data_IF_255128287910
#
_entry.id   IF_255128287910
#
_cell.length_a   1.000
_cell.length_b   1.000
_cell.length_c   1.000
_cell.angle_alpha   90.00
_cell.angle_beta   90.00
_cell.angle_gamma   90.00
#
_symmetry.space_group_name_H-M   'P 1'
#
loop_
_entity.id
_entity.type
_entity.pdbx_description
1 polymer ?
#
# COMPACT_ATOMS: atom_id res chain seq x y z
N UNK A 1 -56.56 45.73 3.94
CA UNK A 1 -57.28 45.40 4.76
C UNK A 1 -57.21 44.40 5.88
N UNK A 2 -57.21 44.61 7.35
CA UNK A 2 -57.32 43.70 8.11
C UNK A 2 -56.20 42.69 8.56
N UNK A 3 -54.84 43.19 9.62
CA UNK A 3 -54.21 42.76 10.39
C UNK A 3 -55.61 41.73 11.41
N UNK A 4 -54.40 40.96 12.18
CA UNK A 4 -54.63 40.58 13.28
C UNK A 4 -53.42 39.78 14.15
N UNK A 5 -53.14 40.14 14.61
CA UNK A 5 -51.92 39.26 16.16
C UNK A 5 -52.31 38.92 17.11
N UNK A 6 -52.12 37.93 17.17
CA UNK A 6 -51.69 37.21 18.32
C UNK A 6 -50.31 36.46 18.24
N UNK A 7 -49.23 36.91 18.82
CA UNK A 7 -48.82 37.09 20.37
C UNK A 7 -48.95 36.23 21.43
N UNK A 8 -48.05 34.97 22.01
CA UNK A 8 -47.41 34.73 23.54
C UNK A 8 -46.02 34.01 23.35
N UNK A 9 -45.55 34.30 23.99
CA UNK A 9 -44.77 34.07 25.46
C UNK A 9 -44.77 32.47 25.50
N UNK A 10 -43.54 32.15 25.17
CA UNK A 10 -42.40 30.87 26.18
C UNK A 10 -41.42 31.20 26.87
N UNK A 11 -40.82 30.74 27.41
CA UNK A 11 -40.09 31.18 28.62
C UNK A 11 -38.40 30.65 28.65
N UNK A 12 -37.44 31.29 29.22
CA UNK A 12 -36.73 30.25 28.47
C UNK A 12 -36.39 29.29 29.42
N UNK A 13 -36.00 27.89 29.58
CA UNK A 13 -35.39 26.44 30.03
C UNK A 13 -34.04 26.67 30.60
N UNK A 14 -33.95 26.89 31.78
CA UNK A 14 -32.44 27.13 32.17
C UNK A 14 -32.29 25.46 32.34
N UNK A 15 -30.89 25.20 31.93
CA UNK A 15 -30.10 24.38 32.10
C UNK A 15 -28.91 24.23 32.40
N UNK A 16 -29.34 24.05 33.65
CA UNK A 16 -27.88 23.93 34.78
C UNK A 16 -26.53 23.27 34.28
N UNK A 17 -25.87 24.01 34.61
CA UNK A 17 -24.43 23.73 34.34
C UNK A 17 -23.87 22.45 35.44
N UNK A 18 -23.81 21.13 34.73
CA UNK A 18 -23.42 20.29 35.77
C UNK A 18 -21.24 20.65 35.81
N UNK A 19 -20.82 21.22 36.68
CA UNK A 19 -19.53 21.07 36.54
C UNK A 19 -19.18 19.61 37.11
N UNK A 20 -17.79 19.39 36.02
CA UNK A 20 -17.76 18.12 36.27
C UNK A 20 -16.07 18.27 37.08
N UNK A 21 -16.36 17.81 38.20
CA UNK A 21 -14.50 18.02 39.03
C UNK A 21 -14.00 17.27 38.21
N UNK A 22 -12.51 17.87 37.86
CA UNK A 22 -11.19 17.36 37.67
C UNK A 22 -11.26 16.03 39.05
N UNK A 23 -10.91 15.24 38.92
CA UNK A 23 -10.06 14.34 40.24
C UNK A 23 -8.33 14.18 39.80
N UNK A 24 -8.04 14.84 40.59
CA UNK A 24 -6.30 15.25 40.31
C UNK A 24 -6.01 13.80 40.80
N UNK A 25 -5.02 12.90 40.37
CA UNK A 25 -4.42 11.79 40.09
C UNK A 25 -3.56 11.99 40.88
N UNK A 26 -2.95 10.71 42.36
CA UNK A 26 -1.84 11.88 43.23
C UNK A 26 -0.33 11.53 41.68
N UNK A 27 0.60 12.64 42.26
CA UNK A 27 1.87 12.91 42.09
C UNK A 27 2.72 11.73 43.00
N UNK A 28 3.64 10.94 42.57
CA UNK A 28 4.98 10.25 43.01
C UNK A 28 5.59 10.78 43.31
N UNK A 29 6.51 10.87 44.38
CA UNK A 29 7.17 11.66 45.01
C UNK A 29 8.79 11.21 44.58
N UNK A 30 9.33 12.61 44.15
CA UNK A 30 10.64 12.49 43.59
C UNK A 30 11.35 12.18 44.67
N UNK A 31 13.04 11.31 44.59
CA UNK A 31 13.90 11.36 45.08
C UNK A 31 14.60 12.28 45.13
N UNK A 32 15.17 12.17 46.76
CA UNK A 32 15.66 13.66 46.98
C UNK A 32 17.31 12.75 46.93
N UNK A 33 17.74 13.68 46.52
CA UNK A 33 19.85 13.44 45.93
C UNK A 33 20.05 13.68 47.74
N UNK A 34 20.61 12.43 48.12
CA UNK A 34 21.56 12.36 48.81
C UNK A 34 22.73 13.12 48.53
N UNK A 35 23.47 14.13 49.25
CA UNK A 35 24.53 14.85 49.49
C UNK A 35 25.32 14.73 50.85
N UNK A 36 26.07 14.18 50.32
CA UNK A 36 26.99 13.50 51.84
C UNK A 36 27.66 12.38 51.49
N UNK A 37 28.61 11.89 51.20
CA UNK A 37 30.19 10.88 50.70
C UNK A 37 31.45 11.80 50.17
N UNK A 38 31.65 12.60 50.90
CA UNK A 38 33.05 13.13 49.83
C UNK A 38 33.77 13.85 51.40
N UNK A 39 33.90 12.81 52.53
CA UNK A 39 34.81 13.32 53.61
C UNK A 39 35.38 11.94 54.24
N UNK A 40 35.84 10.95 53.51
CA UNK A 40 36.41 9.82 54.57
C UNK A 40 37.47 8.73 53.44
N UNK A 41 38.12 9.24 52.82
CA UNK A 41 39.11 9.05 52.08
C UNK A 41 40.49 9.12 52.05
N UNK A 42 40.57 9.73 52.64
CA UNK A 42 42.28 10.71 53.05
C UNK A 42 42.87 10.17 54.25
N UNK A 43 43.06 9.38 54.79
CA UNK A 43 43.65 8.93 55.82
C UNK A 43 44.68 7.51 55.88
N UNK A 44 44.82 6.59 54.76
CA UNK A 44 45.34 5.65 54.61
C UNK A 44 46.57 5.42 53.74
N UNK A 45 47.24 6.27 53.25
CA UNK A 45 47.84 6.27 52.77
C UNK A 45 49.80 6.85 52.78
N UNK A 46 50.02 7.00 54.16
CA UNK A 46 51.36 7.29 54.54
C UNK A 46 51.82 6.67 55.49
N UNK A 47 51.70 5.12 55.47
CA UNK A 47 52.36 4.15 56.60
C UNK A 47 52.77 3.13 55.80
N UNK A 48 53.70 3.30 54.39
CA UNK A 48 54.53 1.88 54.01
C UNK A 48 55.72 2.72 53.06
N UNK A 49 56.45 2.99 53.96
CA UNK A 49 57.78 4.04 53.12
C UNK A 49 58.75 3.57 54.06
N UNK A 50 59.18 2.76 54.79
CA UNK A 50 60.37 2.58 55.80
C UNK A 50 60.59 1.08 56.16
N UNK A 51 60.96 0.18 55.09
CA UNK A 51 62.43 -0.73 55.63
C UNK A 51 62.52 -1.72 54.33
N UNK A 52 63.29 -1.42 53.65
CA UNK A 52 64.58 -2.51 53.17
C UNK A 52 65.43 -1.77 52.78
N UNK A 53 65.99 -1.75 53.74
CA UNK A 53 68.06 -1.45 53.65
C UNK A 53 68.45 -2.79 53.11
N UNK A 54 69.52 -3.02 52.21
CA UNK A 54 70.58 -3.11 52.34
C UNK A 54 70.63 -5.31 52.23
N UNK A 55 70.79 -5.62 50.90
CA UNK A 55 71.95 -6.60 50.71
C UNK A 55 72.14 -6.63 49.48
N UNK A 56 73.54 -5.78 49.51
CA UNK A 56 74.53 -6.29 48.72
C UNK A 56 75.14 -7.62 48.62
N UNK A 57 74.92 -7.91 47.64
CA UNK A 57 75.39 -9.51 47.28
C UNK A 57 76.48 -9.08 45.87
N UNK A 58 78.10 -9.20 45.95
CA UNK A 58 78.70 -9.07 45.02
C UNK A 58 78.65 -10.01 44.01
N UNK A 59 78.36 -10.22 42.69
CA UNK A 59 79.10 -11.08 41.56
C UNK A 59 80.16 -10.93 41.01
N UNK A 60 81.27 -11.66 40.42
CA UNK A 60 82.13 -11.23 39.83
C UNK A 60 82.17 -11.01 38.30
N UNK A 61 82.83 -9.55 37.48
CA UNK A 61 82.59 -9.20 36.31
C UNK A 61 83.15 -10.48 35.38
N UNK A 62 82.60 -10.98 34.55
CA UNK A 62 83.42 -11.89 33.38
C UNK A 62 83.36 -11.09 32.38
N UNK A 63 84.32 -10.46 31.63
CA UNK A 63 83.76 -9.45 30.54
C UNK A 63 84.51 -10.67 29.55
N UNK A 64 82.75 -11.21 28.45
CA UNK A 64 82.98 -11.78 27.96
C UNK A 64 83.08 -10.55 26.17
N UNK A 65 83.77 -10.78 25.49
CA UNK A 65 83.42 -9.68 24.09
C UNK A 65 82.43 -10.32 23.37
N UNK A 66 81.42 -9.79 23.08
CA UNK A 66 80.39 -9.98 22.49
C UNK A 66 80.68 -9.21 21.04
N UNK A 67 80.84 -10.13 20.32
CA UNK A 67 80.54 -9.46 18.48
C UNK A 67 79.67 -8.86 18.66
N UNK A 68 78.82 -7.69 18.27
CA UNK A 68 77.97 -7.58 17.72
C UNK A 68 77.44 -7.60 16.40
N UNK A 69 75.99 -8.40 16.85
CA UNK A 69 75.16 -8.61 15.36
C UNK A 69 74.82 -7.63 14.70
N UNK A 70 75.24 -7.43 13.58
CA UNK A 70 74.72 -6.77 12.17
C UNK A 70 72.61 -6.64 12.77
N UNK A 71 72.70 -5.40 12.49
CA UNK A 71 71.05 -4.95 12.86
C UNK A 71 70.16 -6.49 11.77
N UNK A 72 69.51 -6.64 12.87
CA UNK A 72 68.48 -7.68 11.89
C UNK A 72 67.77 -6.68 11.58
N UNK A 73 67.37 -6.94 10.01
CA UNK A 73 66.37 -6.08 9.36
C UNK A 73 65.04 -6.91 9.88
N UNK A 74 64.25 -5.94 10.35
CA UNK A 74 63.17 -6.20 11.11
C UNK A 74 62.33 -7.00 10.27
N UNK A 75 61.41 -8.06 10.01
CA UNK A 75 60.78 -8.56 8.82
C UNK A 75 59.45 -8.00 9.06
N UNK A 76 58.90 -7.61 8.11
CA UNK A 76 57.74 -6.60 8.34
C UNK A 76 57.09 -7.61 8.73
N UNK A 77 56.13 -7.13 9.28
CA UNK A 77 54.24 -8.03 10.14
C UNK A 77 54.01 -8.56 8.73
N UNK A 78 53.30 -9.98 9.13
CA UNK A 78 52.79 -10.57 7.71
C UNK A 78 51.51 -10.04 7.32
N UNK A 79 51.58 -9.80 6.08
CA UNK A 79 50.58 -8.74 5.65
C UNK A 79 48.89 -9.75 5.73
N UNK A 80 48.57 -9.21 6.20
CA UNK A 80 46.85 -9.65 6.66
C UNK A 80 45.99 -9.78 5.57
N UNK A 81 45.29 -11.39 5.53
CA UNK A 81 44.51 -12.10 4.21
C UNK A 81 43.28 -10.79 4.25
N UNK A 82 42.60 -10.15 3.62
CA UNK A 82 41.32 -9.45 3.36
C UNK A 82 40.99 -9.19 2.80
N UNK A 83 39.46 -9.36 2.20
CA UNK A 83 38.52 -9.58 1.34
C UNK A 83 38.61 -8.23 0.69
N UNK A 84 38.71 -7.88 -0.89
CA UNK A 84 38.71 -6.68 -1.66
C UNK A 84 37.76 -6.56 -2.60
N UNK A 85 37.43 -5.75 -3.04
CA UNK A 85 36.29 -5.32 -4.26
C UNK A 85 37.00 -4.01 -4.90
N UNK A 86 36.81 -3.86 -6.35
CA UNK A 86 37.15 -3.07 -7.24
C UNK A 86 35.75 -2.22 -7.19
N UNK A 87 35.90 -0.74 -7.16
CA UNK A 87 34.70 -0.11 -6.83
C UNK A 87 34.41 0.42 -8.71
N UNK A 88 33.03 0.28 -8.97
CA UNK A 88 32.46 0.32 -10.38
C UNK A 88 31.42 1.20 -10.35
N UNK A 89 31.23 2.45 -10.98
CA UNK A 89 30.18 2.90 -11.45
C UNK A 89 29.03 2.02 -11.98
N UNK A 90 27.81 1.92 -11.10
CA UNK A 90 27.01 1.17 -11.42
C UNK A 90 25.37 2.29 -11.72
N UNK A 91 24.60 1.70 -12.56
CA UNK A 91 23.06 2.66 -12.38
C UNK A 91 22.71 2.36 -11.23
N UNK A 92 22.08 3.49 -10.42
CA UNK A 92 21.89 2.69 -9.34
C UNK A 92 20.39 3.62 -9.62
N UNK A 93 19.12 3.10 -9.04
CA UNK A 93 17.79 3.58 -8.73
C UNK A 93 18.00 3.87 -7.25
N UNK A 94 17.17 4.75 -7.71
CA UNK A 94 16.95 5.59 -6.25
C UNK A 94 15.29 5.39 -5.48
N UNK A 95 15.50 5.00 -4.31
CA UNK A 95 14.07 4.44 -3.83
C UNK A 95 13.46 5.56 -2.78
N UNK A 96 12.43 5.95 -2.19
CA UNK A 96 12.17 6.86 -1.32
C UNK A 96 10.71 5.68 -0.40
N UNK A 97 10.74 5.53 0.75
CA UNK A 97 10.17 4.69 1.30
C UNK A 97 8.85 5.16 2.03
N UNK A 98 7.67 5.16 1.54
CA UNK A 98 6.11 5.31 2.17
C UNK A 98 5.51 4.64 2.86
N UNK A 99 4.56 5.11 3.50
CA UNK A 99 3.87 3.80 4.64
C UNK A 99 2.16 4.15 3.36
N UNK A 100 1.70 3.03 3.02
CA UNK A 100 0.98 3.00 2.28
C UNK A 100 -0.35 1.81 3.30
N UNK A 101 -1.54 1.64 1.96
CA UNK A 101 -2.50 1.37 2.42
C UNK A 101 -3.22 0.69 1.25
N UNK A 102 -3.16 -0.88 1.32
CA UNK A 102 -3.73 -1.62 -0.44
C UNK A 102 -5.47 -0.98 -0.07
N UNK A 103 -5.89 -1.13 -1.36
CA UNK A 103 -7.43 -0.66 -1.72
C UNK A 103 -7.95 -1.32 -2.97
N UNK A 104 -8.97 -2.07 -2.92
CA UNK A 104 -10.13 -2.60 -4.10
C UNK A 104 -9.89 -1.29 -4.94
N UNK A 105 -9.95 -2.17 -6.05
CA UNK A 105 -9.80 -0.66 -7.38
C UNK A 105 -11.75 -0.48 -7.29
N UNK A 106 -12.66 -1.43 -7.32
CA UNK A 106 -13.42 -1.29 -7.07
C UNK A 106 -14.13 -2.23 -5.69
N UNK A 107 -15.09 -1.33 -5.12
CA UNK A 107 -16.17 -1.80 -3.81
C UNK A 107 -17.40 -1.31 -3.74
N UNK A 108 -18.28 -2.36 -3.39
CA UNK A 108 -19.51 -2.14 -4.18
C UNK A 108 -20.19 -3.05 -3.02
N UNK A 109 -21.24 -2.16 -2.46
CA UNK A 109 -22.37 -2.36 -1.57
C UNK A 109 -23.41 -2.69 -2.13
N UNK A 110 -23.41 -4.21 -2.21
CA UNK A 110 -24.83 -5.16 -2.78
C UNK A 110 -25.64 -4.94 -2.48
N UNK A 111 -26.81 -4.10 -2.75
CA UNK A 111 -28.15 -3.94 -2.47
C UNK A 111 -29.78 -4.36 -3.07
N UNK A 112 -30.81 -4.73 -2.28
CA UNK A 112 -31.84 -4.89 -3.29
C UNK A 112 -32.50 -3.44 -3.80
N UNK A 113 -32.59 -3.54 -4.91
CA UNK A 113 -33.49 -2.90 -5.92
C UNK A 113 -34.79 -2.87 -5.95
N UNK A 114 -35.77 -4.24 -5.33
CA UNK A 114 -37.04 -4.12 -4.89
C UNK A 114 -37.01 -4.75 -3.40
N UNK A 115 -38.05 -4.56 -3.12
CA UNK A 115 -38.18 -4.86 -1.58
C UNK A 115 -39.33 -6.65 -1.88
N UNK A 116 -39.02 -7.60 -0.87
CA UNK A 116 -39.33 -8.62 -0.75
C UNK A 116 -38.58 -9.29 0.12
N UNK A 117 -39.18 -10.68 0.16
CA UNK A 117 -38.19 -11.70 1.72
C UNK A 117 -37.05 -12.27 0.85
N UNK A 118 -35.56 -11.98 1.25
CA UNK A 118 -34.63 -13.25 0.79
C UNK A 118 -35.38 -14.67 0.68
N UNK A 119 -35.31 -15.59 -0.56
CA UNK A 119 -35.99 -16.79 -0.86
C UNK A 119 -34.34 -17.39 -0.77
N UNK A 120 -33.39 -17.25 -1.20
CA UNK A 120 -31.98 -17.81 -1.57
C UNK A 120 -30.86 -17.01 -1.41
N UNK A 121 -30.08 -17.69 -0.78
CA UNK A 121 -28.55 -17.24 -1.43
C UNK A 121 -27.57 -18.12 -2.05
N UNK A 122 -26.85 -17.92 -2.77
CA UNK A 122 -26.45 -18.75 -3.50
C UNK A 122 -25.02 -18.71 -4.03
N UNK A 123 -24.04 -17.92 -3.17
CA UNK A 123 -22.82 -17.29 -2.55
C UNK A 123 -22.16 -18.05 -1.39
N UNK A 124 -21.01 -18.53 -1.40
CA UNK A 124 -20.17 -18.35 0.16
C UNK A 124 -19.43 -17.29 0.67
N UNK A 125 -19.43 -17.37 1.90
CA UNK A 125 -19.11 -16.52 2.31
C UNK A 125 -16.97 -15.95 1.97
N UNK A 126 -16.69 -14.57 1.70
CA UNK A 126 -15.18 -15.00 1.05
C UNK A 126 -15.22 -15.95 -0.36
N UNK A 127 -15.54 -16.45 -0.92
CA UNK A 127 -15.64 -16.52 -2.36
C UNK A 127 -15.92 -15.49 -3.34
N UNK A 128 -14.80 -16.22 -4.73
CA UNK A 128 -14.60 -15.64 -5.63
C UNK A 128 -16.03 -15.65 -6.54
N UNK A 129 -16.62 -14.33 -6.78
CA UNK A 129 -17.80 -14.51 -7.88
C UNK A 129 -17.29 -13.71 -9.16
N UNK A 130 -17.98 -14.36 -10.44
CA UNK A 130 -17.48 -13.18 -11.48
C UNK A 130 -18.57 -12.30 -11.97
N UNK A 131 -18.38 -11.15 -12.64
CA UNK A 131 -19.84 -10.23 -13.20
C UNK A 131 -20.55 -11.15 -13.48
N UNK A 132 -22.31 -10.77 -13.07
CA UNK A 132 -23.26 -11.46 -13.33
C UNK A 132 -23.60 -12.70 -12.83
N UNK A 133 -22.86 -13.62 -11.88
CA UNK A 133 -23.25 -14.42 -10.61
C UNK A 133 -24.36 -14.18 -9.66
N UNK A 134 -25.21 -15.08 -9.46
CA UNK A 134 -26.55 -14.81 -9.50
C UNK A 134 -25.86 -14.43 -7.55
N UNK A 135 -25.93 -13.82 -6.43
CA UNK A 135 -25.49 -13.73 -5.90
C UNK A 135 -26.92 -13.91 -4.56
N UNK A 136 -28.13 -13.31 -4.73
CA UNK A 136 -29.34 -13.73 -4.14
C UNK A 136 -30.44 -13.54 -4.81
N UNK A 137 -31.60 -14.53 -4.69
CA UNK A 137 -33.07 -14.24 -4.93
C UNK A 137 -33.78 -14.14 -3.99
N UNK A 138 -34.51 -12.55 -4.14
CA UNK A 138 -35.55 -11.97 -4.04
C UNK A 138 -36.87 -12.94 -4.09
N UNK A 139 -37.62 -13.06 -2.88
CA UNK A 139 -39.11 -13.91 -3.71
C UNK A 139 -40.12 -13.13 -4.95
N UNK A 140 -40.16 -13.68 -6.01
CA UNK A 140 -39.91 -13.26 -7.62
C UNK A 140 -41.74 -14.04 -7.50
N UNK A 141 -42.26 -14.21 -7.07
CA UNK A 141 -43.78 -14.57 -7.02
C UNK A 141 -45.00 -13.39 -6.98
N UNK A 142 -44.70 -12.28 -6.21
CA UNK A 142 -45.34 -11.19 -6.54
C UNK A 142 -45.01 -10.40 -7.95
N UNK A 143 -43.94 -10.43 -8.09
CA UNK A 143 -43.52 -9.99 -9.75
C UNK A 143 -43.84 -10.45 -10.90
N UNK A 144 -43.98 -11.76 -10.37
CA UNK A 144 -44.44 -12.72 -11.92
C UNK A 144 -45.69 -12.71 -11.81
N UNK A 145 -46.64 -12.23 -11.02
CA UNK A 145 -47.69 -12.16 -11.00
C UNK A 145 -48.03 -10.87 -11.68
N UNK A 146 -47.21 -9.52 -10.89
CA UNK A 146 -47.22 -8.86 -11.76
C UNK A 146 -47.22 -8.43 -13.30
N UNK A 147 -46.07 -8.99 -13.61
CA UNK A 147 -45.93 -9.23 -15.24
C UNK A 147 -47.03 -9.95 -15.87
N UNK A 148 -47.50 -11.38 -15.28
CA UNK A 148 -48.29 -11.92 -16.24
C UNK A 148 -50.05 -10.96 -16.01
N UNK A 149 -50.05 -10.04 -15.26
CA UNK A 149 -50.54 -9.14 -15.44
C UNK A 149 -50.77 -8.01 -16.50
N UNK A 150 -49.75 -7.47 -16.88
CA UNK A 150 -49.43 -6.18 -17.70
C UNK A 150 -49.07 -7.09 -18.83
N UNK A 151 -48.84 -8.17 -19.11
CA UNK A 151 -48.96 -8.84 -20.58
C UNK A 151 -50.19 -9.37 -20.83
N UNK A 152 -51.40 -9.80 -19.87
CA UNK A 152 -52.64 -9.54 -20.49
C UNK A 152 -53.27 -8.62 -20.69
N UNK A 153 -53.03 -7.15 -20.18
CA UNK A 153 -53.42 -5.72 -20.66
C UNK A 153 -52.56 -5.58 -21.65
N UNK A 154 -51.39 -5.82 -22.21
CA UNK A 154 -50.81 -4.98 -23.33
C UNK A 154 -51.50 -6.26 -24.77
N UNK A 155 -51.90 -7.61 -24.52
CA UNK A 155 -52.82 -8.60 -25.23
C UNK A 155 -54.32 -7.48 -25.70
N UNK A 156 -55.07 -7.61 -24.23
CA UNK A 156 -55.92 -6.69 -24.64
C UNK A 156 -56.32 -5.65 -25.43
N UNK A 157 -55.06 -4.53 -25.19
CA UNK A 157 -54.65 -2.96 -25.76
C UNK A 157 -54.82 -3.55 -27.21
N UNK A 158 -53.78 -4.93 -27.59
CA UNK A 158 -53.40 -5.60 -28.93
C UNK A 158 -54.50 -5.36 -29.93
N UNK A 159 -55.81 -6.07 -28.58
CA UNK A 159 -56.64 -6.54 -29.87
C UNK A 159 -57.77 -5.51 -29.87
N UNK A 160 -57.52 -4.49 -29.56
CA UNK A 160 -58.49 -3.13 -29.65
C UNK A 160 -57.67 -2.38 -30.62
N UNK A 161 -56.16 -2.37 -30.78
CA UNK A 161 -56.06 -2.23 -32.33
C UNK A 161 -56.18 -2.62 -33.20
N UNK A 162 -56.47 -3.37 -33.55
CA UNK A 162 -56.73 -4.83 -34.62
C UNK A 162 -58.21 -4.58 -34.85
N UNK A 163 -59.02 -4.45 -33.65
CA UNK A 163 -60.18 -4.09 -34.12
C UNK A 163 -60.44 -2.52 -34.40
N UNK A 164 -59.84 -1.47 -34.25
CA UNK A 164 -60.21 -0.28 -34.62
C UNK A 164 -59.46 -0.24 -35.98
N UNK A 165 -58.17 -0.61 -35.72
CA UNK A 165 -58.08 -0.89 -37.42
C UNK A 165 -58.70 -1.30 -38.75
N UNK A 166 -59.32 -2.64 -37.92
CA UNK A 166 -60.19 -2.94 -39.01
C UNK A 166 -61.27 -1.95 -39.25
N UNK A 167 -62.10 -1.46 -38.48
CA UNK A 167 -63.24 -0.23 -38.54
C UNK A 167 -62.75 1.21 -39.00
N UNK A 168 -61.22 1.10 -39.38
CA UNK A 168 -60.89 2.46 -39.87
C UNK A 168 -61.13 2.36 -41.65
N UNK A 169 -60.27 1.02 -41.51
CA UNK A 169 -60.22 0.52 -42.97
C UNK A 169 -61.28 0.50 -43.49
N UNK A 170 -62.36 0.02 -43.30
CA UNK A 170 -64.06 -0.20 -43.47
C UNK A 170 -64.15 1.32 -43.38
N UNK A 171 -64.62 2.68 -42.70
CA UNK A 171 -64.59 3.83 -42.59
C UNK A 171 -64.07 4.58 -44.20
N UNK A 172 -62.42 4.22 -44.22
CA UNK A 172 -62.45 4.57 -45.58
C UNK A 172 -63.16 4.36 -46.72
N UNK A 173 -62.97 2.76 -46.83
CA UNK A 173 -63.90 2.37 -47.61
C UNK A 173 -65.37 2.89 -48.06
N UNK A 174 -66.45 3.06 -47.06
CA UNK A 174 -67.12 3.93 -47.37
C UNK A 174 -67.04 5.10 -47.12
N UNK A 175 -66.02 5.87 -47.23
CA UNK A 175 -66.02 7.52 -47.58
C UNK A 175 -66.00 7.65 -48.93
N UNK A 176 -65.09 6.37 -49.68
CA UNK A 176 -64.87 6.61 -51.02
C UNK A 176 -66.36 6.61 -51.60
N UNK A 177 -67.46 5.45 -50.95
CA UNK A 177 -68.51 5.19 -51.39
C UNK A 177 -69.51 6.30 -51.45
N UNK A 178 -69.21 7.23 -50.78
CA UNK A 178 -69.88 8.40 -50.23
C UNK A 178 -71.04 7.68 -49.03
N UNK A 179 -70.98 6.98 -48.36
CA UNK A 179 -71.88 6.38 -47.13
C UNK A 179 -71.79 7.02 -46.19
N UNK A 180 -70.55 7.24 -45.59
CA UNK A 180 -70.83 7.92 -44.61
C UNK A 180 -69.48 9.33 -44.57
N UNK A 181 -69.63 10.03 -43.56
CA UNK A 181 -69.29 11.47 -43.45
C UNK A 181 -67.69 11.01 -43.21
N UNK A 182 -67.26 12.59 -43.33
CA UNK A 182 -65.43 12.97 -43.47
C UNK A 182 -65.55 12.87 -41.78
N UNK A 183 -66.09 13.35 -40.92
CA UNK A 183 -66.36 13.51 -39.27
C UNK A 183 -66.54 11.98 -38.87
N UNK A 184 -67.30 11.25 -39.11
CA UNK A 184 -67.12 9.62 -38.90
C UNK A 184 -65.80 9.11 -39.50
N UNK A 185 -64.92 9.09 -40.19
CA UNK A 185 -63.75 8.69 -40.43
C UNK A 185 -62.48 9.26 -39.94
N UNK A 186 -62.76 10.86 -39.02
CA UNK A 186 -61.94 11.40 -38.62
C UNK A 186 -61.94 10.52 -37.16
N UNK A 187 -63.21 10.26 -36.53
CA UNK A 187 -63.45 9.94 -35.62
C UNK A 187 -62.56 8.29 -35.29
N UNK A 188 -62.90 7.49 -36.45
CA UNK A 188 -62.33 6.50 -36.38
C UNK A 188 -60.55 6.22 -36.42
N UNK A 189 -60.37 7.29 -37.10
CA UNK A 189 -59.21 7.74 -37.15
C UNK A 189 -58.13 7.86 -35.61
N UNK A 190 -59.33 8.62 -35.46
CA UNK A 190 -59.01 9.44 -33.77
C UNK A 190 -58.95 8.06 -32.71
N UNK A 191 -59.95 6.98 -32.78
CA UNK A 191 -59.89 5.73 -32.05
C UNK A 191 -58.78 4.96 -32.40
N UNK A 192 -58.57 5.06 -33.55
CA UNK A 192 -57.18 4.06 -33.60
C UNK A 192 -55.80 4.48 -33.23
N UNK A 193 -56.02 5.77 -33.56
CA UNK A 193 -54.69 6.47 -33.19
C UNK A 193 -54.80 6.72 -31.25
N UNK A 194 -55.76 6.39 -30.55
CA UNK A 194 -55.83 6.45 -29.08
C UNK A 194 -55.71 5.12 -29.03
N UNK A 195 -56.09 4.08 -29.49
CA UNK A 195 -56.19 2.60 -29.25
C UNK A 195 -54.58 2.23 -29.24
N UNK A 196 -53.55 2.69 -30.42
CA UNK A 196 -51.93 2.69 -30.68
C UNK A 196 -51.51 3.09 -29.60
N UNK A 197 -51.97 4.60 -28.85
CA UNK A 197 -51.14 4.74 -27.91
C UNK A 197 -51.20 4.22 -26.74
N UNK A 198 -52.37 3.64 -26.03
CA UNK A 198 -52.81 2.61 -25.17
C UNK A 198 -51.59 1.35 -25.18
N UNK A 199 -51.79 1.07 -26.33
CA UNK A 199 -51.10 -0.07 -25.93
C UNK A 199 -49.83 -0.19 -26.25
N UNK A 200 -49.05 1.62 -26.51
CA UNK A 200 -47.63 1.48 -26.20
C UNK A 200 -47.39 1.63 -24.65
N UNK A 201 -48.71 2.62 -24.12
CA UNK A 201 -48.77 2.36 -22.33
C UNK A 201 -48.20 1.05 -21.78
N UNK A 202 -49.68 0.28 -21.88
CA UNK A 202 -49.40 -1.46 -21.94
C UNK A 202 -47.90 -1.86 -21.86
N UNK A 203 -47.17 -1.57 -23.31
CA UNK A 203 -46.05 -2.80 -23.73
C UNK A 203 -44.95 -2.07 -22.79
N UNK A 204 -45.48 -0.35 -22.52
CA UNK A 204 -44.29 0.19 -21.12
C UNK A 204 -44.69 -0.39 -20.11
N UNK A 205 -45.81 -1.15 -19.22
CA UNK A 205 -46.07 -1.64 -18.35
C UNK A 205 -45.20 -3.14 -17.89
N UNK A 206 -45.24 -3.76 -19.37
CA UNK A 206 -44.77 -5.35 -19.50
C UNK A 206 -43.45 -4.78 -19.29
N UNK A 207 -42.41 -4.18 -19.87
CA UNK A 207 -41.13 -4.05 -20.01
C UNK A 207 -41.03 -3.26 -18.62
N UNK A 208 -41.49 -2.47 -17.85
CA UNK A 208 -41.40 -2.26 -16.25
C UNK A 208 -41.97 -3.57 -15.25
N UNK A 209 -43.04 -3.93 -15.53
CA UNK A 209 -42.73 -5.60 -15.01
C UNK A 209 -41.35 -6.50 -14.94
N UNK A 210 -41.14 -6.37 -16.39
CA UNK A 210 -39.97 -7.63 -16.29
C UNK A 210 -39.06 -7.00 -16.09
N UNK A 211 -38.16 -5.95 -15.94
CA UNK A 211 -37.70 -5.29 -15.46
C UNK A 211 -37.42 -5.34 -13.61
N UNK A 212 -38.67 -5.05 -12.94
CA UNK A 212 -38.74 -5.50 -11.26
C UNK A 212 -38.52 -7.13 -11.63
N UNK A 213 -39.16 -7.73 -12.16
CA UNK A 213 -38.74 -9.38 -12.11
C UNK A 213 -37.36 -9.90 -11.88
N UNK A 214 -36.87 -9.01 -13.14
CA UNK A 214 -35.06 -9.50 -13.60
C UNK A 214 -34.23 -8.64 -12.09
N UNK A 215 -35.11 -7.78 -11.34
CA UNK A 215 -34.65 -7.13 -10.30
C UNK A 215 -34.40 -7.94 -8.90
N UNK A 216 -35.38 -9.59 -8.82
CA UNK A 216 -35.63 -10.40 -7.48
C UNK A 216 -34.12 -11.34 -7.70
N UNK A 217 -33.82 -11.43 -8.82
CA UNK A 217 -32.18 -12.03 -9.28
C UNK A 217 -30.98 -10.94 -8.85
N UNK A 218 -30.42 -10.56 -8.02
CA UNK A 218 -30.05 -10.19 -7.65
C UNK A 218 -28.27 -10.48 -7.85
N UNK A 219 -27.81 -9.77 -8.55
CA UNK A 219 -26.43 -10.61 -9.31
C UNK A 219 -24.70 -9.78 -8.93
N UNK A 220 -23.71 -10.22 -9.08
CA UNK A 220 -22.50 -9.39 -8.82
C UNK A 220 -22.57 -8.33 -10.20
N UNK A 221 -22.14 -7.41 -9.79
CA UNK A 221 -22.19 -5.98 -10.76
C UNK A 221 -20.88 -6.05 -10.85
N UNK A 222 -19.57 -6.60 -10.87
CA UNK A 222 -18.30 -6.67 -10.62
C UNK A 222 -17.69 -8.18 -10.54
N UNK A 223 -16.45 -8.34 -11.11
CA UNK A 223 -15.44 -9.34 -10.56
C UNK A 223 -14.96 -9.12 -9.16
N UNK A 224 -15.09 -10.23 -8.33
CA UNK A 224 -14.41 -10.30 -7.01
C UNK A 224 -14.56 -10.79 -6.04
N UNK A 225 -14.39 -10.81 -4.81
CA UNK A 225 -14.49 -11.41 -3.60
C UNK A 225 -15.79 -10.61 -2.70
N UNK A 226 -16.74 -11.92 -2.56
CA UNK A 226 -18.01 -11.42 -1.45
C UNK A 226 -17.93 -11.57 0.08
N UNK A 227 -18.00 -10.14 0.26
CA UNK A 227 -18.25 -10.07 1.78
C UNK A 227 -19.11 -11.47 2.74
N UNK A 228 -19.06 -10.80 3.53
CA UNK A 228 -20.17 -11.76 4.63
C UNK A 228 -21.43 -11.48 4.34
N UNK A 229 -22.62 -12.74 4.93
CA UNK A 229 -23.67 -12.43 4.52
C UNK A 229 -24.19 -11.41 5.70
N UNK A 230 -24.99 -10.18 5.15
CA UNK A 230 -25.13 -9.52 6.39
C UNK A 230 -27.24 -10.04 6.56
N UNK A 231 -27.92 -10.13 5.30
CA UNK A 231 -29.29 -10.72 5.26
C UNK A 231 -29.30 -12.31 5.59
N UNK A 232 -29.75 -12.51 6.64
CA UNK A 232 -30.77 -14.31 6.36
C UNK A 232 -31.64 -14.31 5.06
N UNK A 233 -31.45 -15.76 4.85
CA UNK A 233 -33.04 -16.05 4.25
C UNK A 233 -33.90 -15.92 5.17
N UNK A 234 -35.27 -15.55 4.53
CA UNK A 234 -36.41 -15.47 5.15
C UNK A 234 -36.67 -14.11 5.61
N UNK A 235 -35.72 -13.05 6.16
CA UNK A 235 -35.65 -11.55 6.43
C UNK A 235 -36.35 -11.05 5.04
N UNK A 236 -36.60 -9.73 5.32
CA UNK A 236 -37.54 -9.09 4.63
C UNK A 236 -36.66 -7.33 4.17
N UNK A 237 -36.34 -7.21 3.22
CA UNK A 237 -35.66 -6.47 2.81
C UNK A 237 -36.16 -5.14 2.29
N UNK A 238 -36.06 -4.32 1.84
CA UNK A 238 -36.34 -2.70 1.50
C UNK A 238 -35.93 -2.55 -0.40
N UNK A 239 -36.85 -1.50 -1.09
CA UNK A 239 -35.71 -1.43 -2.25
C UNK A 239 -35.16 -0.42 -2.41
N UNK A 240 -34.13 -0.14 -2.66
CA UNK A 240 -33.42 1.49 -3.31
C UNK A 240 -32.22 1.55 -1.97
N UNK A 241 -31.84 2.73 -2.09
CA UNK A 241 -30.86 3.01 -1.34
C UNK A 241 -30.95 2.94 -0.01
N UNK A 242 -32.32 2.82 0.82
CA UNK A 242 -32.49 2.39 2.30
C UNK A 242 -33.14 0.66 2.46
N UNK A 243 -32.51 0.07 1.38
CA UNK A 243 -32.47 -1.23 1.76
C UNK A 243 -30.95 -1.72 2.29
N UNK A 244 -31.56 -2.80 3.54
CA UNK A 244 -30.09 -3.15 4.02
C UNK A 244 -28.64 -3.51 3.03
N UNK A 245 -27.43 -3.56 3.16
CA UNK A 245 -26.71 -4.12 2.68
C UNK A 245 -26.68 -5.42 2.59
N UNK A 246 -26.84 -6.33 1.38
CA UNK A 246 -27.04 -7.95 1.64
C UNK A 246 -25.80 -8.39 1.66
N UNK A 247 -24.58 -7.91 0.82
CA UNK A 247 -23.26 -8.08 0.75
C UNK A 247 -22.09 -7.22 0.56
N UNK A 248 -21.49 -6.70 0.76
CA UNK A 248 -20.16 -6.21 0.21
C UNK A 248 -19.24 -7.29 -1.18
N UNK A 249 -18.70 -6.54 -2.08
CA UNK A 249 -18.33 -7.09 -2.78
C UNK A 249 -17.15 -6.06 -3.60
N UNK A 250 -15.99 -7.01 -3.40
CA UNK A 250 -14.52 -6.33 -3.65
C UNK A 250 -13.54 -6.59 -4.70
N UNK A 251 -12.96 -6.09 -5.76
CA UNK A 251 -12.39 -6.22 -6.82
C UNK A 251 -11.06 -6.93 -6.08
N UNK A 252 -10.51 -8.12 -6.49
CA UNK A 252 -8.99 -8.81 -6.17
C UNK A 252 -7.84 -8.34 -7.11
N UNK A 253 -8.15 -8.62 -8.53
CA UNK A 253 -7.21 -8.02 -9.51
C UNK A 253 -7.58 -7.31 -10.66
N UNK A 254 -7.28 -6.23 -10.45
CA UNK A 254 -5.72 -5.69 -10.28
C UNK A 254 -6.25 -4.99 -8.60
N UNK A 255 -4.95 -4.58 -8.38
CA UNK A 255 -4.98 -3.75 -6.95
C UNK A 255 -4.31 -2.80 -6.71
N UNK A 256 -5.11 -1.66 -5.74
CA UNK A 256 -4.30 -0.90 -5.63
C UNK A 256 -3.33 0.09 -4.35
N UNK A 257 -2.65 0.47 -4.17
CA UNK A 257 -2.02 0.83 -3.18
C UNK A 257 -2.09 2.50 -2.84
N UNK A 258 -2.91 3.23 -2.17
CA UNK A 258 -2.74 4.68 -1.69
C UNK A 258 -1.94 4.44 -0.42
N UNK A 259 -0.98 5.96 -1.03
CA UNK A 259 0.00 6.27 0.02
C UNK A 259 0.28 8.00 -0.10
N UNK A 260 0.73 8.76 0.77
CA UNK A 260 1.32 10.23 0.99
C UNK A 260 2.69 10.33 0.59
N UNK A 261 3.33 10.91 -0.03
CA UNK A 261 4.56 11.72 -0.34
C UNK A 261 4.36 13.18 -0.29
N UNK A 262 5.40 13.39 0.40
CA UNK A 262 5.84 14.97 0.14
C UNK A 262 6.29 15.36 -1.18
N UNK A 263 6.24 16.82 -1.24
CA UNK A 263 6.31 17.29 -2.68
C UNK A 263 7.55 17.34 -3.60
N UNK A 264 8.58 17.05 -2.16
CA UNK A 264 10.08 16.83 -3.23
C UNK A 264 9.95 15.89 -3.95
N UNK A 265 9.70 14.65 -3.46
CA UNK A 265 9.88 13.12 -3.43
C UNK A 265 8.99 13.16 -4.81
N UNK A 266 7.74 13.77 -4.85
CA UNK A 266 7.04 13.89 -6.15
C UNK A 266 7.64 14.02 -7.43
N UNK A 267 8.08 15.60 -7.16
CA UNK A 267 8.45 16.76 -7.76
C UNK A 267 9.66 16.18 -8.63
N UNK A 268 10.79 15.05 -8.00
CA UNK A 268 12.03 14.16 -8.19
C UNK A 268 11.21 13.46 -8.90
N UNK A 269 10.18 12.93 -8.68
CA UNK A 269 10.27 11.24 -9.45
C UNK A 269 9.17 11.77 -10.65
N UNK A 270 8.84 13.00 -10.83
CA UNK A 270 8.36 12.87 -12.10
C UNK A 270 8.81 13.79 -12.95
N UNK A 271 10.11 14.57 -12.31
CA UNK A 271 11.82 15.16 -13.30
C UNK A 271 12.43 13.62 -13.63
N UNK A 272 12.03 12.96 -13.50
CA UNK A 272 12.90 11.80 -13.66
C UNK A 272 12.27 11.20 -14.69
N UNK A 273 10.91 11.63 -15.24
CA UNK A 273 10.41 10.75 -16.41
C UNK A 273 10.58 11.44 -17.52
N UNK A 274 10.48 13.03 -17.47
CA UNK A 274 11.31 13.48 -18.67
C UNK A 274 10.95 15.01 -18.30
N UNK A 275 11.49 16.04 -19.18
CA UNK A 275 12.03 17.34 -19.44
C UNK A 275 10.35 18.18 -19.86
N UNK A 276 9.70 17.13 -20.83
CA UNK A 276 8.17 17.70 -21.15
C UNK A 276 7.04 17.61 -20.89
N UNK A 277 6.61 18.65 -20.85
CA UNK A 277 4.76 18.90 -20.07
C UNK A 277 4.98 17.54 -19.15
N UNK A 278 4.21 18.05 -18.17
CA UNK A 278 3.58 17.13 -17.15
C UNK A 278 2.36 16.60 -17.76
N UNK A 279 2.60 15.70 -18.70
CA UNK A 279 1.61 14.39 -19.45
C UNK A 279 1.58 13.52 -18.71
N UNK A 280 0.52 13.29 -17.66
CA UNK A 280 0.31 12.24 -17.04
C UNK A 280 0.28 10.27 -17.46
N UNK A 281 0.96 10.68 -18.92
CA UNK A 281 0.73 9.68 -19.62
C UNK A 281 1.86 8.90 -19.19
N UNK A 282 2.97 9.28 -18.99
CA UNK A 282 4.24 8.63 -18.48
C UNK A 282 4.53 8.67 -16.75
N UNK A 283 3.51 8.53 -16.17
CA UNK A 283 3.44 8.33 -14.65
C UNK A 283 3.95 6.54 -14.19
N UNK A 284 3.12 6.17 -15.72
CA UNK A 284 3.46 4.59 -15.23
C UNK A 284 5.04 3.94 -15.36
N UNK A 285 5.84 5.14 -15.73
CA UNK A 285 7.32 4.11 -16.08
C UNK A 285 7.80 4.63 -14.06
N UNK A 286 7.52 5.18 -13.65
CA UNK A 286 7.59 5.16 -12.21
C UNK A 286 7.34 3.87 -11.45
N UNK A 287 8.73 2.99 -11.33
CA UNK A 287 8.40 1.78 -10.19
C UNK A 287 8.11 2.10 -9.24
N UNK A 288 7.36 1.00 -8.78
CA UNK A 288 7.22 1.25 -7.41
C UNK A 288 7.00 -0.10 -7.02
N UNK A 289 7.42 -0.38 -5.30
CA UNK A 289 7.75 -1.60 -5.17
C UNK A 289 6.86 -1.92 -4.03
N UNK A 290 6.38 -2.91 -3.12
CA UNK A 290 5.15 -3.53 -1.99
C UNK A 290 5.85 -4.30 -1.21
N UNK A 291 5.94 -4.22 -0.19
CA UNK A 291 6.13 -5.52 0.90
C UNK A 291 4.93 -5.27 2.18
N UNK A 292 4.52 -6.42 2.39
CA UNK A 292 3.31 -6.75 3.52
C UNK A 292 3.67 -7.66 4.36
N UNK A 293 2.48 -7.46 5.41
CA UNK A 293 3.05 -8.69 6.19
C UNK A 293 2.60 -10.52 5.24
N UNK A 294 1.78 -10.37 4.31
CA UNK A 294 1.39 -11.51 3.96
C UNK A 294 2.10 -12.07 2.14
N UNK A 295 3.47 -10.88 2.29
CA UNK A 295 4.27 -11.22 1.24
C UNK A 295 5.60 -11.82 1.38
N UNK A 296 5.41 -12.24 2.87
CA UNK A 296 6.74 -12.79 3.90
C UNK A 296 7.88 -12.14 3.52
N UNK A 297 8.03 -10.98 3.33
CA UNK A 297 9.39 -10.12 2.89
C UNK A 297 9.74 -10.00 1.34
N UNK A 298 8.38 -10.81 0.38
CA UNK A 298 9.17 -10.74 -0.92
C UNK A 298 8.45 -9.41 -1.23
N UNK A 299 9.22 -8.69 -2.32
CA UNK A 299 8.87 -7.51 -2.89
C UNK A 299 8.16 -7.86 -3.70
N UNK A 300 6.54 -7.33 -3.81
CA UNK A 300 5.76 -6.87 -5.20
C UNK A 300 6.05 -5.63 -6.03
N UNK A 301 5.86 -6.11 -7.19
CA UNK A 301 6.65 -5.03 -8.70
C UNK A 301 5.06 -4.56 -8.85
N UNK A 302 5.00 -3.06 -9.09
CA UNK A 302 3.72 -2.40 -9.71
C UNK A 302 4.82 -1.13 -10.47
N UNK A 303 3.64 -0.29 -10.68
CA UNK A 303 3.69 1.31 -11.17
C UNK A 303 2.88 2.18 -10.26
N UNK A 304 3.13 3.26 -10.68
CA UNK A 304 2.27 4.92 -10.49
C UNK A 304 1.48 4.75 -10.97
N UNK A 305 0.14 4.84 -10.86
CA UNK A 305 -1.16 5.29 -11.71
C UNK A 305 -1.81 6.65 -11.50
N UNK A 306 -1.70 7.50 -10.69
CA UNK A 306 -1.99 8.22 -10.29
C UNK A 306 -1.56 9.03 -8.97
N UNK A 307 -1.29 10.91 -9.30
CA UNK A 307 -1.08 11.68 -8.55
C UNK A 307 -2.38 12.34 -8.43
N UNK A 308 -2.14 12.48 -6.96
CA UNK A 308 -3.88 13.69 -6.97
C UNK A 308 -2.84 15.07 -7.42
N UNK A 309 -4.05 15.84 -7.50
CA UNK A 309 -4.06 17.23 -8.40
C UNK A 309 -4.02 18.15 -7.27
N UNK A 310 -4.00 17.85 -5.86
CA UNK A 310 -4.27 18.50 -5.07
C UNK A 310 -3.50 18.15 -3.92
N UNK A 311 -2.52 19.12 -3.24
CA UNK A 311 -1.75 18.99 -2.20
C UNK A 311 -2.58 19.14 -0.81
N UNK A 312 -2.06 18.04 0.38
CA UNK A 312 -2.32 18.54 1.24
C UNK A 312 -1.90 19.35 2.29
N UNK A 313 -2.62 20.88 2.31
CA UNK A 313 -1.94 21.87 3.14
C UNK A 313 -1.69 21.75 4.19
N UNK A 314 -2.39 20.85 5.14
CA UNK A 314 -1.90 20.31 6.52
C UNK A 314 -1.06 19.50 6.59
N UNK A 315 -0.61 18.78 5.57
CA UNK A 315 0.76 17.71 5.97
C UNK A 315 2.12 18.04 4.66
N UNK A 316 1.04 19.08 3.30
CA UNK A 316 2.34 19.36 2.06
C UNK A 316 2.56 18.19 1.49
N UNK A 317 1.68 17.15 1.63
CA UNK A 317 1.84 15.65 1.05
C UNK A 317 0.92 15.53 -0.26
N UNK A 318 1.55 14.79 -0.81
CA UNK A 318 0.33 14.68 -2.71
C UNK A 318 0.14 12.77 -1.91
N UNK A 319 -1.38 12.90 -2.21
CA UNK A 319 -1.65 11.54 -2.53
C UNK A 319 -1.98 10.67 -3.68
N UNK A 320 -0.95 9.64 -3.24
CA UNK A 320 -0.55 8.71 -4.78
C UNK A 320 -1.22 7.61 -5.07
N UNK A 321 -1.47 6.90 -6.16
CA UNK A 321 -2.15 5.30 -5.87
C UNK A 321 -1.15 4.67 -7.04
N UNK A 322 -0.57 3.72 -6.32
CA UNK A 322 -0.05 2.82 -7.72
C UNK A 322 -0.80 1.66 -7.67
N UNK A 323 -0.66 0.48 -8.82
CA UNK A 323 -1.29 -0.20 -9.35
C UNK A 323 -0.31 -1.53 -9.35
N UNK A 324 -0.80 -2.77 -8.95
CA UNK A 324 -0.45 -3.97 -8.82
C UNK A 324 -1.45 -4.65 -9.04
N UNK A 325 -0.42 -6.34 -10.02
CA UNK A 325 -0.88 -7.15 -9.98
C UNK A 325 -1.12 -8.28 -9.27
N UNK A 326 -2.52 -8.85 -8.21
CA UNK A 326 -3.09 -9.75 -7.57
C UNK A 326 -3.42 -11.07 -7.87
N UNK A 327 -2.99 -11.46 -9.05
CA UNK A 327 -3.83 -12.81 -9.74
C UNK A 327 -3.83 -14.03 -8.73
N UNK A 328 -2.80 -14.15 -7.63
CA UNK A 328 -2.87 -14.85 -6.45
C UNK A 328 -4.01 -14.83 -5.26
N UNK A 329 -4.56 -13.11 -5.10
CA UNK A 329 -5.18 -13.05 -4.59
C UNK A 329 -4.70 -12.72 -2.96
N UNK A 330 -3.11 -12.80 -2.90
CA UNK A 330 -2.42 -13.08 -1.26
C UNK A 330 -2.86 -10.81 -0.95
N UNK A 331 -3.10 -10.30 -1.53
CA UNK A 331 -2.75 -8.87 -1.41
C UNK A 331 -4.32 -8.72 -1.17
N UNK A 332 -4.88 -8.21 0.03
CA UNK A 332 -6.26 -8.22 0.55
C UNK A 332 -6.19 -6.55 1.21
N UNK A 333 -7.23 -5.58 0.57
CA UNK A 333 -7.72 -4.48 0.84
C UNK A 333 -7.49 -4.10 2.07
N UNK A 334 -7.09 -2.94 2.74
CA UNK A 334 -6.89 -2.23 3.94
C UNK A 334 -5.81 -3.09 4.32
N UNK A 335 -4.52 -3.77 4.23
CA UNK A 335 -3.98 -3.57 4.65
C UNK A 335 -2.90 -3.36 4.34
N UNK A 336 -1.64 -2.79 5.23
CA UNK A 336 -0.51 -2.13 5.26
C UNK A 336 0.30 -2.44 4.63
N UNK A 337 1.22 -1.17 3.80
CA UNK A 337 1.86 -2.16 3.05
C UNK A 337 3.28 -0.73 3.06
N UNK A 338 4.69 -1.48 3.37
CA UNK A 338 5.86 -0.54 2.96
C UNK A 338 5.90 -0.25 1.37
N UNK A 339 5.97 1.04 0.94
CA UNK A 339 5.99 1.20 -0.42
C UNK A 339 7.32 2.07 -0.46
N UNK A 340 7.77 1.49 -1.77
CA UNK A 340 8.89 2.36 -1.99
C UNK A 340 8.75 2.79 -3.52
N UNK A 341 9.09 3.81 -3.85
CA UNK A 341 8.21 4.59 -5.07
C UNK A 341 10.04 4.91 -5.68
N UNK A 342 10.42 4.11 -6.74
CA UNK A 342 11.86 4.54 -7.54
C UNK A 342 11.68 5.62 -8.37
N UNK A 343 12.85 5.95 -8.78
CA UNK A 343 12.80 6.87 -10.08
C UNK A 343 13.07 5.97 -11.54
N UNK A 344 12.23 6.66 -12.47
CA UNK A 344 12.58 6.25 -13.78
C UNK A 344 13.51 5.74 -14.21
N UNK A 345 14.64 6.83 -14.03
CA UNK A 345 16.18 7.45 -14.48
C UNK A 345 17.17 6.88 -13.53
N UNK A 346 17.41 5.69 -14.08
CA UNK A 346 18.81 5.51 -12.93
C UNK A 346 20.07 6.63 -12.92
N UNK A 347 20.82 7.02 -12.07
CA UNK A 347 21.94 7.80 -11.67
C UNK A 347 23.56 6.98 -11.84
N UNK A 348 24.06 7.18 -12.26
CA UNK A 348 25.26 6.47 -12.60
C UNK A 348 26.03 6.77 -10.91
N UNK A 349 26.24 6.07 -9.60
CA UNK A 349 26.63 5.65 -8.51
C UNK A 349 27.54 5.13 -8.41
N UNK A 350 28.53 5.34 -7.49
CA UNK A 350 29.45 3.93 -6.55
C UNK A 350 28.52 3.37 -5.85
N UNK A 351 28.54 1.97 -5.85
CA UNK A 351 27.63 1.26 -4.58
C UNK A 351 28.92 0.57 -3.85
N UNK A 352 28.68 0.46 -2.26
CA UNK A 352 29.73 -0.37 -1.51
C UNK A 352 28.61 -1.68 -0.73
N UNK A 353 29.37 -2.44 -0.42
CA UNK A 353 28.53 -3.42 0.26
C UNK A 353 28.54 -2.46 1.68
N UNK A 354 27.20 -2.40 2.77
CA UNK A 354 27.48 -1.84 4.04
C UNK A 354 28.23 -2.50 5.06
N UNK A 355 28.47 -3.62 4.81
CA UNK A 355 30.02 -4.18 5.67
C UNK A 355 31.25 -3.79 5.44
N UNK A 356 31.73 -3.24 4.13
CA UNK A 356 32.73 -2.39 3.86
C UNK A 356 32.42 -0.95 4.69
N UNK A 357 31.29 -0.58 5.35
CA UNK A 357 31.22 0.41 5.98
C UNK A 357 31.59 0.55 7.46
N UNK A 358 32.53 1.30 7.80
CA UNK A 358 33.11 1.32 9.65
C UNK A 358 32.44 2.36 9.83
N UNK A 359 32.80 2.29 10.95
CA UNK A 359 32.01 3.56 11.81
C UNK A 359 32.66 4.04 13.22
N UNK A 360 33.55 5.32 12.96
CA UNK A 360 33.91 5.76 13.87
C UNK A 360 33.58 7.03 14.50
N UNK A 361 33.20 7.25 15.58
CA UNK A 361 32.56 7.86 16.44
C UNK A 361 30.86 8.56 15.64
N UNK A 362 30.85 9.68 14.85
CA UNK A 362 30.38 10.28 14.71
C UNK A 362 30.70 9.97 12.58
N UNK A 363 31.51 9.70 12.28
CA UNK A 363 32.15 9.78 10.93
C UNK A 363 32.05 8.05 10.51
N UNK A 364 31.35 8.15 9.01
CA UNK A 364 31.65 7.15 8.30
C UNK A 364 33.14 7.12 7.32
N UNK A 365 33.29 5.52 7.41
CA UNK A 365 34.67 5.66 6.75
C UNK A 365 34.83 4.19 6.01
N UNK A 366 36.11 3.74 5.15
CA UNK A 366 36.09 2.74 4.27
C UNK A 366 37.64 2.46 4.33
N UNK A 367 37.99 1.76 4.02
CA UNK A 367 39.39 1.35 4.06
C UNK A 367 39.90 1.12 2.49
N UNK A 368 40.67 1.87 1.81
CA UNK A 368 41.23 2.25 0.69
C UNK A 368 42.53 1.14 0.50
N UNK A 369 42.66 0.37 -0.26
CA UNK A 369 43.62 -0.14 -0.49
C UNK A 369 44.53 -0.13 -1.52
N UNK A 370 45.89 0.79 -1.26
CA UNK A 370 46.37 1.00 -2.31
C UNK A 370 47.54 0.58 -3.58
N UNK A 371 48.21 0.91 -4.37
CA UNK A 371 48.61 -0.17 -5.24
C UNK A 371 50.15 -0.59 -4.68
N UNK A 372 50.33 0.24 -3.30
CA UNK A 372 51.31 -0.40 -2.49
C UNK A 372 51.15 -1.68 -1.35
N UNK A 373 49.79 -2.18 -1.63
CA UNK A 373 49.02 -2.94 -0.78
C UNK A 373 48.85 -2.36 1.10
N UNK A 374 48.74 -0.79 1.03
CA UNK A 374 48.65 -0.12 2.24
C UNK A 374 46.88 -0.22 2.66
N UNK A 375 46.46 -0.31 3.55
CA UNK A 375 45.02 0.05 4.14
C UNK A 375 44.66 1.37 4.37
N UNK A 376 44.40 2.33 3.44
CA UNK A 376 44.31 4.05 3.74
C UNK A 376 42.45 4.35 4.58
N UNK A 377 42.53 4.87 6.00
CA UNK A 377 41.25 4.61 6.25
C UNK A 377 40.96 6.35 5.06
N UNK A 378 39.65 6.42 5.00
CA UNK A 378 39.20 7.69 4.26
C UNK A 378 37.81 7.50 4.50
N UNK A 379 37.50 8.58 5.27
CA UNK A 379 35.98 9.33 5.43
C UNK A 379 34.98 9.22 3.94
N UNK A 380 34.22 9.16 4.10
CA UNK A 380 32.77 9.07 3.09
C UNK A 380 31.73 9.52 3.70
N UNK A 381 30.64 9.81 2.92
CA UNK A 381 29.54 10.77 2.77
C UNK A 381 28.88 9.17 2.71
N UNK A 382 27.66 8.96 2.87
CA UNK A 382 26.62 8.11 2.64
C UNK A 382 25.63 8.27 1.76
N UNK A 383 24.98 8.17 0.67
CA UNK A 383 23.84 8.22 0.27
C UNK A 383 22.67 6.71 0.59
N UNK A 384 21.80 7.23 -0.05
CA UNK A 384 20.73 6.34 0.54
C UNK A 384 21.12 4.58 0.04
N UNK A 385 20.16 3.66 0.16
CA UNK A 385 21.02 2.33 0.24
C UNK A 385 19.87 1.47 -1.17
N UNK A 386 20.58 1.42 -1.94
CA UNK A 386 20.41 1.03 -3.70
C UNK A 386 20.43 -0.58 -4.08
N UNK A 387 19.76 -1.51 -4.60
CA UNK A 387 19.74 -2.93 -4.40
C UNK A 387 21.25 -3.53 -3.72
N UNK A 388 20.70 -3.50 -2.30
CA UNK A 388 21.07 -4.37 -1.63
C UNK A 388 22.82 -3.72 -1.07
N UNK A 389 23.10 -2.52 -1.51
CA UNK A 389 24.35 -1.89 -1.28
C UNK A 389 24.11 -0.22 -1.10
N UNK A 390 24.81 0.19 -0.50
CA UNK A 390 24.83 2.12 -0.05
C UNK A 390 25.76 2.38 -0.89
N UNK A 391 25.03 3.41 -2.12
CA UNK A 391 25.42 4.62 -2.52
C UNK A 391 26.16 4.95 -1.44
N UNK A 392 27.58 5.78 -2.31
CA UNK A 392 28.67 6.91 -1.76
C UNK A 392 28.54 8.05 -2.38
N UNK A 393 28.20 9.00 -1.80
CA UNK A 393 27.82 10.64 -2.48
C UNK A 393 29.25 10.83 -2.42
N UNK A 394 30.24 10.84 -1.61
CA UNK A 394 31.60 11.89 -1.65
C UNK A 394 32.50 10.79 -0.76
N UNK A 395 33.91 10.65 -1.13
CA UNK A 395 35.15 10.22 -0.66
C UNK A 395 35.50 9.04 -0.88
N UNK A 396 35.33 8.28 -2.80
CA UNK A 396 36.04 7.64 -3.05
C UNK A 396 35.80 7.76 -4.89
N UNK A 397 36.81 6.82 -5.42
CA UNK A 397 36.50 7.49 -7.19
C UNK A 397 36.86 5.80 -7.51
N UNK A 398 36.40 5.86 -8.82
CA UNK A 398 36.27 4.26 -9.52
C UNK A 398 37.40 4.06 -9.72
N UNK A 399 37.66 2.46 -9.43
CA UNK A 399 38.62 1.88 -9.53
C UNK A 399 39.41 1.84 -8.56
N UNK A 400 38.92 2.29 -7.19
CA UNK A 400 39.81 2.15 -6.23
C UNK A 400 39.49 0.56 -5.65
N UNK A 401 40.61 -0.23 -5.12
CA UNK A 401 40.02 -0.87 -4.11
C UNK A 401 39.36 -1.24 -2.42
N UNK A 402 38.48 -0.86 -2.39
CA UNK A 402 38.03 -1.16 -0.81
C UNK A 402 37.83 -2.55 0.07
N UNK A 403 38.62 -2.54 0.96
CA UNK A 403 38.04 -3.43 2.14
C UNK A 403 36.65 -3.86 2.08
N UNK A 404 35.85 -4.83 1.49
CA UNK A 404 35.16 -5.24 2.40
C UNK A 404 34.34 -6.37 3.37
N UNK A 405 35.28 -7.03 3.84
CA UNK A 405 35.69 -7.94 4.77
C UNK A 405 36.82 -7.82 5.64
N UNK A 406 37.00 -8.16 6.65
CA UNK A 406 38.31 -8.08 7.68
C UNK A 406 38.20 -6.63 8.14
N UNK A 407 37.06 -5.65 7.87
CA UNK A 407 37.59 -4.24 8.27
C UNK A 407 38.57 -4.40 9.87
N UNK A 408 37.54 -5.15 10.77
CA UNK A 408 37.96 -5.01 12.15
C UNK A 408 39.58 -5.65 12.84
N UNK A 409 40.41 -5.74 11.55
CA UNK A 409 41.86 -6.06 12.04
C UNK A 409 42.65 -5.40 11.06
N UNK A 410 42.37 -4.49 10.22
CA UNK A 410 42.67 -3.48 9.39
C UNK A 410 42.91 -2.64 10.02
N UNK A 411 44.47 -2.18 10.81
CA UNK A 411 44.53 -0.77 11.37
C UNK A 411 45.20 0.55 10.22
N UNK A 412 44.69 1.54 9.96
CA UNK A 412 45.73 2.26 8.72
C UNK A 412 46.80 2.45 9.01
N UNK A 413 47.27 2.48 7.77
CA UNK A 413 48.38 2.48 7.18
C UNK A 413 49.02 0.58 6.91
N UNK A 414 48.78 -0.61 7.78
CA UNK A 414 48.90 -2.02 7.71
C UNK A 414 48.91 -2.41 6.03
N UNK A 415 49.86 -3.14 6.23
CA UNK A 415 49.87 -4.05 4.87
C UNK A 415 49.04 -5.09 4.75
N UNK A 416 48.15 -5.05 3.91
CA UNK A 416 47.36 -5.80 3.74
C UNK A 416 47.44 -6.97 2.50
N UNK A 417 47.47 -8.32 2.61
CA UNK A 417 47.06 -8.72 1.53
C UNK A 417 45.58 -9.25 0.57
N UNK A 418 45.50 -8.89 -0.43
CA UNK A 418 44.05 -8.28 -1.22
C UNK A 418 43.69 -9.23 -1.47
N UNK A 419 42.79 -10.12 -1.56
CA UNK A 419 42.21 -11.39 -2.22
C UNK A 419 40.84 -10.19 -2.72
N UNK A 420 40.55 -10.50 -4.09
CA UNK A 420 39.57 -9.99 -4.72
C UNK A 420 38.65 -10.94 -4.74
N UNK A 421 37.21 -9.91 -4.56
CA UNK A 421 35.72 -10.68 -4.37
C UNK A 421 34.58 -10.10 -4.94
N UNK A 422 33.76 -10.16 -5.65
CA UNK A 422 32.84 -9.34 -6.38
C UNK A 422 31.95 -8.49 -5.17
N UNK A 423 31.70 -7.13 -5.51
CA UNK A 423 30.83 -6.52 -4.11
C UNK A 423 29.58 -7.10 -3.49
N UNK A 424 29.07 -7.95 -4.61
CA UNK A 424 27.89 -8.50 -3.89
C UNK A 424 27.88 -10.08 -3.12
N UNK A 425 28.77 -10.74 -3.17
CA UNK A 425 29.04 -12.06 -2.71
C UNK A 425 29.63 -12.08 -1.06
N UNK A 426 29.53 -10.68 -0.36
CA UNK A 426 29.66 -10.30 0.78
C UNK A 426 28.40 -10.41 1.66
N UNK A 427 27.54 -11.06 1.16
CA UNK A 427 26.12 -10.84 1.45
C UNK A 427 25.77 -12.35 1.87
N UNK A 428 26.48 -13.74 1.25
CA UNK A 428 26.11 -14.81 1.39
C UNK A 428 26.94 -15.37 3.10
N UNK A 429 26.54 -15.63 3.98
CA UNK A 429 26.82 -16.47 5.14
C UNK A 429 26.50 -17.86 4.17
N UNK A 430 27.57 -18.91 4.97
CA UNK A 430 27.11 -20.45 4.62
C UNK A 430 26.13 -20.77 4.88
N UNK A 431 24.93 -21.04 4.60
CA UNK A 431 23.81 -21.66 5.68
C UNK A 431 24.54 -23.17 5.70
N UNK A 432 24.78 -23.64 6.92
CA UNK A 432 25.49 -24.72 7.81
C UNK A 432 24.40 -25.55 7.50
N UNK A 433 24.06 -26.42 6.79
CA UNK A 433 23.14 -27.56 6.22
C UNK A 433 23.31 -28.38 7.68
N UNK A 434 22.89 -29.01 8.51
CA UNK A 434 22.79 -29.53 9.26
C UNK A 434 22.35 -31.09 9.17
N UNK A 435 22.79 -31.52 8.09
CA UNK A 435 22.73 -32.88 7.57
C UNK A 435 23.79 -33.90 7.90
N UNK A 436 24.19 -34.27 9.17
CA UNK A 436 24.95 -35.59 9.34
C UNK A 436 24.21 -36.39 10.42
N UNK A 437 23.99 -37.19 10.52
CA UNK A 437 24.02 -38.46 11.08
C UNK A 437 23.34 -38.45 12.28
N UNK A 438 22.40 -39.24 12.16
CA UNK A 438 21.32 -40.34 13.25
C UNK A 438 21.86 -41.51 12.67
N UNK A 439 22.64 -42.38 12.78
CA UNK A 439 22.64 -43.84 11.87
C UNK A 439 23.19 -44.62 13.56
N UNK A 440 22.03 -45.48 13.58
CA UNK A 440 22.72 -46.88 14.38
C UNK A 440 22.53 -46.97 15.57
N UNK A 441 21.67 -46.87 16.89
CA UNK A 441 21.54 -47.97 17.44
C UNK A 441 19.85 -48.90 17.96
#
# INVERSE_FOLDING_TARGET
MSDNHFGTDAAPTNIAHAAIAHDAAPRAPRPKTARGWREAGLALTLAMLATAGAVFVSWPSSTALATDPAPAEAAAPPAMPVEVAVLKVRDTMKWDEFSGRLRAVEEVEVRSRVAGAVEKIHFREGALVKQGDLLVTIDPAPFQAALTRAESLSEAAAARVELTRSELERGKQLVDNRTVSVRDLDQRTNAFREAEANLRAADAAVQTAKLDLGYTEVRAPVDGRVGRIEVTVGNLVAAGASSPVLTSLVSVNPIYVSFDADENAVAEALASVGEHDMALTEIDQIPVEITTATTAGRTVRGHLQLVDNQVDAATGTFRLRAVFDNEDGRLVPGQFARVKMGRAKTEPALAVNERAIGTDQDKKFVFVVGDDNKAVWRKVTLGPPADGLRVITDGLKEGERIVVNGLQRVRPGAVVAPEIVPMETASAAPATDPTTSVAAR
#
